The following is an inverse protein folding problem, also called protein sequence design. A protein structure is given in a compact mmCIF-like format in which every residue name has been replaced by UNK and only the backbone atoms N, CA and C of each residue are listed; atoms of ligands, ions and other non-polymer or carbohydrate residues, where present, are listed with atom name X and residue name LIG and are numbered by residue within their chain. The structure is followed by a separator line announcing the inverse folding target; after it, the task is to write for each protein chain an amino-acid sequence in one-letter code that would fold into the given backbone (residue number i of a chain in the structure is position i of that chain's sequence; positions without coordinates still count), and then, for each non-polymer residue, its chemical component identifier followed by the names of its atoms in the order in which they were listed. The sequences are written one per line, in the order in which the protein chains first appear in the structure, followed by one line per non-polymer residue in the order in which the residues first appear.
data_IF_528624105250
#
_entry.id   IF_528624105250
#
_cell.length_a   1.000
_cell.length_b   1.000
_cell.length_c   1.000
_cell.angle_alpha   90.00
_cell.angle_beta   90.00
_cell.angle_gamma   90.00
#
_symmetry.space_group_name_H-M   'P 1'
#
loop_
_entity.id
_entity.type
_entity.pdbx_description
1 polymer ?
#
# COMPACT_ATOMS: atom_id res chain seq x y z
N UNK A 1 3.66 5.41 -38.09
CA UNK A 1 3.33 5.79 -36.64
C UNK A 1 3.85 5.11 -35.84
N UNK A 2 4.87 5.02 -35.08
CA UNK A 2 5.19 4.24 -34.10
C UNK A 2 4.67 4.07 -33.14
N UNK A 3 3.21 3.48 -32.81
CA UNK A 3 2.83 3.36 -31.45
C UNK A 3 3.92 2.81 -30.78
N UNK A 4 4.65 3.22 -29.81
CA UNK A 4 5.11 2.72 -29.00
C UNK A 4 4.09 1.89 -27.83
N UNK A 5 3.92 0.64 -27.99
CA UNK A 5 2.94 -0.11 -26.34
C UNK A 5 3.98 -0.31 -25.80
N UNK A 6 3.26 0.48 -24.43
CA UNK A 6 4.53 0.61 -23.57
C UNK A 6 4.06 -0.54 -22.21
N UNK A 7 4.44 -1.43 -22.61
CA UNK A 7 3.85 -3.17 -21.20
C UNK A 7 4.65 -2.54 -20.56
N UNK A 8 3.85 -2.82 -18.96
CA UNK A 8 4.52 -2.79 -18.45
C UNK A 8 4.80 -4.70 -17.67
N UNK A 9 5.68 -4.95 -17.17
CA UNK A 9 6.29 -5.95 -16.90
C UNK A 9 5.60 -6.47 -15.75
N UNK A 10 5.24 -7.88 -16.17
CA UNK A 10 3.99 -8.58 -15.21
C UNK A 10 4.70 -9.72 -14.32
N UNK A 11 5.48 -9.05 -13.21
CA UNK A 11 6.38 -9.29 -12.55
C UNK A 11 6.65 -8.38 -11.28
N UNK A 12 6.81 -9.16 -9.55
CA UNK A 12 7.20 -8.37 -8.57
C UNK A 12 8.45 -8.88 -8.14
N UNK A 13 9.27 -8.22 -7.81
CA UNK A 13 10.41 -8.64 -7.00
C UNK A 13 10.72 -7.49 -5.48
N UNK A 14 10.28 -8.49 -4.28
CA UNK A 14 10.41 -7.17 -3.29
C UNK A 14 11.41 -7.92 -2.29
N UNK A 15 11.87 -6.51 -2.24
CA UNK A 15 13.21 -5.97 -1.48
C UNK A 15 12.93 -5.82 0.40
N UNK A 16 13.49 -6.34 1.08
CA UNK A 16 13.84 -5.90 2.38
C UNK A 16 15.12 -5.81 3.23
N UNK A 17 15.28 -4.39 3.62
CA UNK A 17 15.95 -3.64 3.96
C UNK A 17 16.57 -3.58 5.88
N UNK A 18 16.83 -3.57 6.62
CA UNK A 18 17.50 -3.89 7.73
C UNK A 18 18.71 -2.39 7.73
N UNK A 19 18.01 -0.97 8.44
CA UNK A 19 19.19 -0.23 8.64
C UNK A 19 19.36 -0.20 10.47
N UNK A 20 18.75 -1.19 11.49
CA UNK A 20 19.51 -1.47 12.54
C UNK A 20 20.42 -1.94 12.76
N UNK A 21 20.85 -2.09 13.48
CA UNK A 21 22.51 -2.65 14.34
C UNK A 21 22.24 -3.91 14.66
N UNK A 22 21.22 -4.54 14.31
CA UNK A 22 20.60 -5.84 14.48
C UNK A 22 20.00 -6.70 13.36
N UNK A 23 20.36 -8.54 13.83
CA UNK A 23 19.85 -8.71 12.75
C UNK A 23 18.24 -9.03 12.56
N UNK A 24 17.21 -8.96 11.70
CA UNK A 24 15.97 -9.56 11.89
C UNK A 24 15.25 -10.59 11.22
N UNK A 25 13.96 -11.01 11.63
CA UNK A 25 13.62 -11.76 11.47
C UNK A 25 11.93 -10.93 10.95
N UNK A 26 11.82 -11.09 9.39
CA UNK A 26 10.79 -10.49 8.90
C UNK A 26 9.37 -11.42 8.33
N UNK A 27 8.45 -11.62 8.30
CA UNK A 27 7.40 -12.15 7.37
C UNK A 27 7.26 -11.06 6.43
N UNK A 28 7.37 -11.69 5.30
CA UNK A 28 6.74 -11.04 4.06
C UNK A 28 5.64 -11.63 3.27
N UNK A 29 4.89 -11.02 3.46
CA UNK A 29 3.18 -11.63 2.70
C UNK A 29 3.29 -10.42 1.24
N UNK A 30 2.78 -11.48 0.39
CA UNK A 30 2.29 -10.58 -0.95
C UNK A 30 1.03 -11.39 -1.41
N UNK A 31 -0.03 -10.89 -2.27
CA UNK A 31 -0.97 -11.53 -2.36
C UNK A 31 -1.46 -10.29 -4.05
N UNK A 32 -1.92 -10.88 -4.71
CA UNK A 32 -3.20 -10.51 -5.96
C UNK A 32 -4.80 -11.07 -5.34
N UNK A 33 -4.98 -8.87 -5.67
CA UNK A 33 -6.27 -9.08 -5.15
C UNK A 33 -7.26 -8.40 -6.75
N UNK A 34 -8.33 -8.45 -6.47
CA UNK A 34 -9.40 -7.55 -7.65
C UNK A 34 -9.25 -6.23 -7.35
N UNK A 35 -10.01 -5.32 -7.70
CA UNK A 35 -10.27 -4.03 -7.26
C UNK A 35 -11.19 -3.82 -5.73
N UNK A 36 -11.95 -5.06 -5.91
CA UNK A 36 -12.58 -4.66 -4.78
C UNK A 36 -11.87 -5.48 -2.90
N UNK A 37 -10.58 -5.31 -3.48
CA UNK A 37 -9.86 -5.86 -2.28
C UNK A 37 -9.57 -7.85 -2.63
N UNK A 38 -10.32 -8.44 -2.84
CA UNK A 38 -10.70 -9.87 -2.80
C UNK A 38 -9.19 -10.13 -3.38
N UNK A 39 -9.23 -11.45 -2.41
CA UNK A 39 -7.49 -12.12 -2.74
C UNK A 39 -7.56 -13.23 -3.86
N UNK A 40 -6.68 -13.36 -4.52
CA UNK A 40 -6.83 -14.23 -5.77
C UNK A 40 -6.06 -15.33 -5.52
N UNK A 41 -4.86 -15.21 -4.94
CA UNK A 41 -3.67 -15.25 -4.72
C UNK A 41 -2.90 -14.89 -3.44
N UNK A 42 -2.06 -15.74 -3.08
CA UNK A 42 -1.18 -14.79 -1.43
C UNK A 42 -0.06 -15.61 -1.46
N UNK A 43 0.98 -15.52 -0.88
CA UNK A 43 2.09 -15.89 -0.70
C UNK A 43 2.91 -15.51 0.33
N UNK A 44 3.53 -16.11 1.78
CA UNK A 44 4.45 -15.71 2.49
C UNK A 44 5.57 -16.69 2.57
N UNK A 45 6.79 -15.18 3.52
CA UNK A 45 8.02 -16.11 3.40
C UNK A 45 8.93 -15.16 4.65
N UNK A 46 9.38 -16.41 5.56
CA UNK A 46 10.33 -15.69 6.19
C UNK A 46 11.51 -15.40 5.59
N UNK A 47 11.93 -14.37 6.12
CA UNK A 47 13.27 -13.67 5.61
C UNK A 47 14.25 -13.00 6.65
N UNK A 48 15.59 -13.35 6.59
CA UNK A 48 16.10 -13.07 8.00
C UNK A 48 17.36 -11.85 6.94
N UNK A 49 17.12 -10.91 7.73
CA UNK A 49 17.86 -9.56 7.16
C UNK A 49 19.34 -9.34 8.06
N UNK A 50 20.27 -9.27 7.79
CA UNK A 50 21.28 -9.63 8.66
C UNK A 50 21.58 -7.86 8.76
N UNK A 51 22.15 -6.63 9.84
CA UNK A 51 21.84 -5.66 10.59
C UNK A 51 22.58 -5.21 8.90
N UNK A 52 22.33 -3.97 8.79
CA UNK A 52 22.72 -2.91 8.02
C UNK A 52 22.99 -3.39 6.50
N UNK A 53 22.09 -4.26 6.36
CA UNK A 53 21.95 -5.10 5.15
C UNK A 53 20.14 -4.64 4.04
N UNK A 54 20.02 -5.80 2.89
CA UNK A 54 19.45 -5.71 2.73
C UNK A 54 19.24 -7.00 2.06
N UNK A 55 17.69 -7.44 1.89
CA UNK A 55 18.21 -9.13 1.19
C UNK A 55 17.09 -8.89 -0.03
N UNK A 56 17.11 -9.00 -1.36
CA UNK A 56 16.40 -9.24 -2.70
C UNK A 56 15.38 -10.77 -2.65
N UNK A 57 14.18 -10.73 -2.19
CA UNK A 57 13.50 -11.92 -2.53
C UNK A 57 13.45 -12.61 -4.16
N UNK A 58 13.53 -13.55 -4.22
CA UNK A 58 13.43 -14.51 -5.43
C UNK A 58 11.97 -13.60 -6.75
N UNK A 59 12.39 -13.13 -7.82
CA UNK A 59 11.28 -12.54 -8.91
C UNK A 59 10.17 -13.30 -8.89
N UNK A 60 9.41 -12.74 -8.88
CA UNK A 60 7.97 -13.72 -9.23
C UNK A 60 7.31 -13.33 -10.34
N UNK A 61 6.86 -14.12 -11.67
CA UNK A 61 5.96 -13.95 -12.45
C UNK A 61 4.60 -14.22 -12.22
N UNK A 62 3.77 -13.13 -12.88
CA UNK A 62 2.49 -13.14 -12.67
C UNK A 62 1.95 -12.92 -14.32
N UNK A 63 2.22 -13.42 -15.37
CA UNK A 63 1.63 -13.66 -16.55
C UNK A 63 0.09 -13.37 -17.24
N UNK A 64 -0.84 -14.04 -15.99
CA UNK A 64 -2.03 -13.62 -16.12
C UNK A 64 -2.51 -12.59 -15.24
N UNK A 65 -2.09 -11.76 -14.57
CA UNK A 65 -2.44 -10.69 -14.03
C UNK A 65 -3.37 -10.02 -15.09
N UNK A 66 -4.20 -9.25 -14.71
CA UNK A 66 -5.13 -8.12 -15.17
C UNK A 66 -5.06 -7.14 -14.97
N UNK A 67 -4.30 -6.10 -15.79
CA UNK A 67 -3.55 -5.03 -15.34
C UNK A 67 -4.00 -3.64 -14.80
N UNK A 68 -5.66 -3.96 -15.37
CA UNK A 68 -6.50 -3.07 -15.18
C UNK A 68 -7.54 -3.44 -14.44
N UNK A 69 -7.86 -4.59 -13.48
CA UNK A 69 -8.61 -5.06 -12.66
C UNK A 69 -8.25 -5.60 -11.69
N UNK A 70 -6.62 -5.85 -11.91
CA UNK A 70 -6.11 -6.89 -10.36
C UNK A 70 -4.60 -5.79 -10.30
N UNK A 71 -4.34 -5.90 -8.57
CA UNK A 71 -3.15 -5.28 -8.02
C UNK A 71 -2.55 -6.03 -7.36
N UNK A 72 -0.74 -6.13 -6.70
CA UNK A 72 -0.58 -6.80 -6.08
C UNK A 72 -0.53 -5.75 -4.38
N UNK A 73 -0.68 -6.61 -3.67
CA UNK A 73 -0.55 -6.21 -2.22
C UNK A 73 0.65 -6.46 -1.67
N UNK A 74 1.32 -5.86 -0.89
CA UNK A 74 2.43 -6.38 0.01
C UNK A 74 2.84 -6.11 1.24
N UNK A 75 2.91 -6.68 2.22
CA UNK A 75 3.60 -6.40 3.65
C UNK A 75 4.62 -7.09 4.19
N UNK A 76 4.93 -6.64 5.00
CA UNK A 76 6.57 -7.15 5.72
C UNK A 76 6.09 -6.88 7.80
N UNK A 77 6.57 -8.20 8.24
CA UNK A 77 5.80 -8.08 9.23
C UNK A 77 6.86 -8.45 10.39
N UNK A 78 6.76 -7.74 11.64
CA UNK A 78 8.14 -8.17 12.80
C UNK A 78 7.10 -8.14 13.88
N UNK A 79 7.21 -9.04 14.38
CA UNK A 79 6.45 -9.31 15.95
C UNK A 79 5.24 -8.86 15.91
N UNK A 80 4.41 -9.99 15.36
CA UNK A 80 2.90 -9.58 14.56
C UNK A 80 2.31 -8.30 14.22
N UNK A 81 3.31 -7.40 14.27
CA UNK A 81 3.41 -5.96 13.47
C UNK A 81 3.74 -5.49 12.31
N UNK A 82 2.69 -4.82 11.36
CA UNK A 82 2.92 -3.98 9.86
C UNK A 82 4.06 -3.60 10.06
N UNK A 83 5.35 -3.48 9.62
CA UNK A 83 5.97 -2.65 9.84
C UNK A 83 6.80 -1.81 8.05
N UNK A 84 6.09 -2.34 7.21
CA UNK A 84 5.67 -1.91 6.00
C UNK A 84 4.73 -2.20 5.01
N UNK A 85 4.37 -1.86 4.30
CA UNK A 85 3.19 -2.15 3.31
C UNK A 85 3.39 -1.12 2.25
N UNK A 86 2.61 -2.07 1.24
CA UNK A 86 2.42 -1.35 -0.17
C UNK A 86 1.76 -2.08 -1.20
N UNK A 87 1.61 -1.08 -2.39
CA UNK A 87 0.78 -1.96 -3.61
C UNK A 87 1.50 -1.46 -4.63
N UNK A 88 1.11 -2.86 -5.71
CA UNK A 88 2.08 -2.25 -7.32
C UNK A 88 1.11 -3.09 -8.19
N UNK A 89 0.58 -1.58 -8.78
CA UNK A 89 -0.28 -1.67 -9.87
C UNK A 89 0.36 -2.32 -11.50
N UNK A 90 -0.29 -2.48 -12.63
CA UNK A 90 0.54 -3.45 -13.77
C UNK A 90 0.01 -2.14 -14.89
N UNK A 91 -0.23 -1.02 -14.39
CA UNK A 91 -1.10 -0.20 -15.44
C UNK A 91 -0.73 1.49 -15.29
N UNK A 92 -0.78 2.41 -16.06
CA UNK A 92 -0.66 3.70 -15.76
C UNK A 92 -1.38 4.25 -14.72
N UNK A 93 -1.47 4.40 -13.58
CA UNK A 93 -2.46 4.63 -12.43
C UNK A 93 -3.90 5.55 -13.12
N UNK A 94 -4.15 6.30 -13.88
CA UNK A 94 -5.59 6.95 -14.74
C UNK A 94 -6.23 5.87 -15.51
N UNK A 95 -5.61 4.40 -15.57
CA UNK A 95 -6.13 3.40 -16.53
C UNK A 95 -6.49 2.40 -15.74
N UNK A 96 -6.35 2.47 -14.68
CA UNK A 96 -6.81 1.19 -13.65
C UNK A 96 -8.25 1.35 -13.32
N UNK A 97 -9.04 0.26 -13.35
CA UNK A 97 -10.60 0.45 -13.25
C UNK A 97 -10.70 0.67 -11.21
N UNK A 98 -10.48 1.49 -10.65
CA UNK A 98 -10.93 1.69 -9.87
C UNK A 98 -12.40 1.55 -9.40
N UNK A 99 -12.69 0.72 -8.30
CA UNK A 99 -13.98 0.52 -7.75
C UNK A 99 -14.36 2.12 -6.75
N UNK A 100 -15.31 2.69 -6.40
CA UNK A 100 -15.35 3.71 -5.43
C UNK A 100 -15.54 3.05 -4.35
N UNK A 101 -13.93 3.62 -3.66
CA UNK A 101 -14.08 2.88 -2.18
C UNK A 101 -14.31 3.26 -1.22
N UNK A 102 -15.44 4.30 -1.06
CA UNK A 102 -15.76 5.04 -0.43
C UNK A 102 -15.42 5.28 1.47
N UNK A 103 -14.56 6.30 0.84
CA UNK A 103 -13.53 6.60 2.16
C UNK A 103 -14.28 7.13 3.17
N UNK A 104 -13.92 7.13 4.16
CA UNK A 104 -14.26 7.77 5.63
C UNK A 104 -13.12 8.22 5.97
N UNK A 105 -13.13 9.15 6.96
CA UNK A 105 -12.14 9.06 7.95
C UNK A 105 -12.80 9.71 9.54
N UNK A 106 -12.42 9.49 10.30
CA UNK A 106 -12.36 9.69 11.65
C UNK A 106 -11.10 9.67 12.58
N UNK A 107 -10.96 9.92 13.87
CA UNK A 107 -10.47 10.46 14.72
C UNK A 107 -10.57 9.51 16.08
N UNK A 108 -9.56 8.94 16.59
CA UNK A 108 -9.47 7.87 18.12
C UNK A 108 -8.27 8.31 19.03
N UNK A 109 -8.26 9.17 19.89
CA UNK A 109 -7.00 9.65 20.43
C UNK A 109 -6.12 10.49 19.37
N UNK A 110 -4.61 10.06 19.53
CA UNK A 110 -3.77 10.64 18.63
C UNK A 110 -3.84 10.12 17.08
N UNK A 111 -4.80 9.28 16.95
CA UNK A 111 -4.38 8.56 15.56
C UNK A 111 -6.40 9.03 14.70
N UNK A 112 -5.80 9.14 13.42
CA UNK A 112 -6.59 9.11 12.63
C UNK A 112 -6.94 7.94 11.61
N UNK A 113 -8.56 7.03 11.80
CA UNK A 113 -8.28 6.22 11.45
C UNK A 113 -9.50 6.27 9.71
N UNK A 114 -8.49 6.08 8.85
CA UNK A 114 -9.32 5.67 7.52
C UNK A 114 -10.18 4.36 6.82
N UNK A 115 -11.04 4.73 6.58
CA UNK A 115 -12.25 3.05 6.01
C UNK A 115 -12.17 3.25 4.83
N UNK A 116 -11.49 2.16 3.98
CA UNK A 116 -12.05 1.77 2.57
C UNK A 116 -13.32 0.66 2.09
N UNK A 117 -13.92 0.59 1.59
CA UNK A 117 -14.61 -0.86 0.99
C UNK A 117 -14.04 -1.24 0.21
N UNK A 118 -13.33 -0.65 -0.66
CA UNK A 118 -12.63 -1.18 -1.52
C UNK A 118 -10.86 -0.69 -2.13
N UNK A 119 -10.19 -0.97 -2.78
CA UNK A 119 -8.89 -0.77 -3.25
C UNK A 119 -8.97 0.79 -3.33
N UNK A 120 -8.35 1.44 -2.71
CA UNK A 120 -7.69 2.72 -2.53
C UNK A 120 -6.59 3.67 -3.14
N UNK A 121 -5.82 3.93 -4.15
CA UNK A 121 -4.44 4.19 -4.33
C UNK A 121 -4.78 5.96 -3.78
N UNK A 122 -3.17 6.02 -3.54
CA UNK A 122 -2.65 7.42 -3.31
C UNK A 122 -3.89 8.21 -2.34
N UNK A 123 -3.91 7.64 -1.19
CA UNK A 123 -5.32 7.88 -0.11
C UNK A 123 -4.43 9.38 0.27
N UNK A 124 -5.05 10.44 0.27
CA UNK A 124 -4.19 12.24 0.98
C UNK A 124 -5.49 12.47 2.04
N UNK A 125 -4.89 12.51 2.93
CA UNK A 125 -5.36 13.33 4.18
C UNK A 125 -5.59 14.51 4.41
N UNK A 126 -6.23 15.23 4.30
CA UNK A 126 -6.66 16.90 4.38
C UNK A 126 -7.24 17.39 5.56
N UNK A 127 -6.88 18.39 6.40
CA UNK A 127 -7.67 18.92 7.20
C UNK A 127 -7.52 20.74 6.90
N UNK A 128 -8.15 21.44 7.41
CA UNK A 128 -8.49 23.16 7.00
C UNK A 128 -7.35 24.12 7.14
N UNK A 129 -6.88 23.17 8.29
CA UNK A 129 -5.61 24.34 8.79
C UNK A 129 -4.49 24.18 7.97
N UNK A 130 -4.37 23.02 7.22
CA UNK A 130 -2.99 22.59 6.59
C UNK A 130 -1.59 22.48 7.23
N UNK A 131 -1.98 22.17 8.81
CA UNK A 131 -1.30 22.34 9.90
C UNK A 131 -0.89 20.87 10.42
N UNK A 132 -1.29 19.98 9.81
CA UNK A 132 -1.35 18.22 10.44
C UNK A 132 -0.31 17.69 9.59
N UNK A 133 0.71 17.19 10.59
CA UNK A 133 1.57 16.33 9.97
C UNK A 133 1.08 14.83 10.49
N UNK A 134 1.46 13.79 9.95
CA UNK A 134 0.96 12.57 10.00
C UNK A 134 2.50 11.73 9.76
N UNK A 135 2.19 10.49 10.78
CA UNK A 135 3.42 9.83 10.47
C UNK A 135 3.40 8.76 8.81
N UNK A 136 2.25 8.94 7.94
CA UNK A 136 2.03 8.60 6.90
C UNK A 136 0.88 9.17 6.35
N UNK A 137 1.33 10.03 5.14
CA UNK A 137 0.39 10.30 3.91
C UNK A 137 0.73 9.65 2.87
N UNK A 138 -0.19 9.68 1.63
CA UNK A 138 -0.44 9.31 0.22
C UNK A 138 -0.02 8.28 0.42
N UNK A 139 -0.99 7.04 0.43
CA UNK A 139 -0.43 5.57 1.26
C UNK A 139 -1.55 5.00 0.24
N UNK A 140 -1.21 3.99 0.03
CA UNK A 140 -2.48 2.52 -0.69
C UNK A 140 -2.94 1.77 0.48
N UNK A 141 -3.95 1.43 0.24
CA UNK A 141 -4.94 0.33 1.07
C UNK A 141 -5.72 -0.55 0.45
N UNK A 142 -5.74 -1.77 1.07
CA UNK A 142 -6.72 -2.47 0.60
C UNK A 142 -8.22 -1.70 1.23
N UNK A 143 -9.14 -2.98 0.64
CA UNK A 143 -10.84 -2.84 1.70
C UNK A 143 -10.10 -2.56 3.27
N UNK A 144 -10.92 -2.21 4.22
CA UNK A 144 -10.56 -2.04 5.77
C UNK A 144 -10.01 -1.03 6.50
N UNK A 145 -9.77 -0.82 7.23
CA UNK A 145 -8.91 0.50 8.13
C UNK A 145 -7.57 0.75 8.34
N UNK A 146 -7.16 1.85 8.28
CA UNK A 146 -5.85 2.04 8.01
C UNK A 146 -5.73 3.07 9.37
N UNK A 147 -5.15 2.78 10.33
CA UNK A 147 -4.59 3.75 11.40
C UNK A 147 -2.92 4.28 11.63
N UNK A 148 -3.42 5.63 11.34
CA UNK A 148 -2.09 6.69 11.24
C UNK A 148 -1.70 7.74 12.59
N UNK A 149 -0.85 7.80 13.07
CA UNK A 149 -0.56 8.91 13.99
C UNK A 149 -0.18 9.76 13.63
N UNK A 150 -0.93 10.95 14.38
CA UNK A 150 -0.72 12.56 14.36
C UNK A 150 0.49 12.61 15.08
N UNK A 151 1.29 13.24 13.81
CA UNK A 151 2.45 13.82 15.06
C UNK A 151 2.59 15.23 15.46
N UNK A 152 1.55 16.18 14.58
CA UNK A 152 1.54 17.51 15.28
C UNK A 152 0.83 18.27 14.40
N UNK A 153 -0.63 18.99 15.23
CA UNK A 153 -1.54 19.85 14.51
C UNK A 153 -2.90 19.20 15.03
N UNK A 154 -3.91 19.43 14.44
CA UNK A 154 -5.46 19.44 15.28
C UNK A 154 -5.87 18.89 14.20
N UNK A 155 -6.91 17.66 14.13
CA UNK A 155 -7.35 16.94 12.81
C UNK A 155 -8.72 17.41 13.18
N UNK A 156 -8.94 19.05 13.10
CA UNK A 156 -10.06 19.87 12.51
C UNK A 156 -10.26 20.15 10.95
N UNK A 157 -12.00 19.51 10.47
CA UNK A 157 -12.07 20.02 9.05
C UNK A 157 -11.69 18.48 8.43
N UNK A 158 -11.44 17.30 8.91
CA UNK A 158 -10.68 16.09 8.02
C UNK A 158 -11.65 15.58 7.22
N UNK A 159 -11.10 15.75 5.52
CA UNK A 159 -11.14 15.22 4.58
C UNK A 159 -9.96 14.16 4.38
N UNK A 160 -10.49 13.29 3.00
CA UNK A 160 -10.04 12.09 2.23
C UNK A 160 -10.06 11.86 1.13
N UNK A 161 -9.24 11.47 0.18
CA UNK A 161 -9.62 11.51 -1.04
C UNK A 161 -8.23 10.06 -1.87
N UNK A 162 -8.98 10.12 -2.75
CA UNK A 162 -7.68 8.99 -3.58
C UNK A 162 -7.61 9.28 -5.19
N UNK A 163 -6.96 8.19 -5.83
CA UNK A 163 -6.34 8.85 -7.22
C UNK A 163 -8.18 8.65 -7.76
N UNK A 164 -9.22 8.02 -7.28
CA UNK A 164 -10.71 7.56 -7.45
C UNK A 164 -11.44 8.80 -7.80
N UNK A 165 -11.04 10.10 -6.88
CA UNK A 165 -11.43 11.07 -6.54
C UNK A 165 -10.89 12.32 -7.86
N UNK A 166 -9.91 11.60 -8.40
CA UNK A 166 -9.31 12.68 -9.61
C UNK A 166 -9.84 12.70 -11.06
#
# INVERSE_FOLDING_TARGET
MNRQHFEFEKSIRLNVTNETLTDRRVLVKWAVRKADATVLMEEKQWVEVPALSAVWLDKVELPQIDCFNEYVSYEAWEDDQVISQGTVIFSYPKYFHYLDPKLTVRTEGDEIIVSASAYAKSVEILNDTEDLILEDNYFDMNAGERRIKILQGKPEGLRVRSVYDI
#
